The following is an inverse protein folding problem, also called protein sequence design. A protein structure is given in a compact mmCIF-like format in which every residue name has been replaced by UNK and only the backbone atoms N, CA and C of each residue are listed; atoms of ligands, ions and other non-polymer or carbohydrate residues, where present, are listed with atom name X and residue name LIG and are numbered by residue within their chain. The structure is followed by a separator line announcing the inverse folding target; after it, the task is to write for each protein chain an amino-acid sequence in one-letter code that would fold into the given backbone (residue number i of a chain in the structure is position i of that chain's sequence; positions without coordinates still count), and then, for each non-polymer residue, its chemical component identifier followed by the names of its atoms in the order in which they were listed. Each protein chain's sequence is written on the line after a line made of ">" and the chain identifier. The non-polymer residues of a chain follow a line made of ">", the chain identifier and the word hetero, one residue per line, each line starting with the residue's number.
data_IF_369446745179
#
_entry.id   IF_369446745179
#
_cell.length_a   1.000
_cell.length_b   1.000
_cell.length_c   1.000
_cell.angle_alpha   90.00
_cell.angle_beta   90.00
_cell.angle_gamma   90.00
#
_symmetry.space_group_name_H-M   'P 1'
#
loop_
_entity.id
_entity.type
_entity.pdbx_description
1 polymer ?
#
# COMPACT_ATOMS: atom_id res chain seq x y z
N UNK A 1 -4.31 -5.88 13.94
CA UNK A 1 -4.88 -4.98 13.45
C UNK A 1 -5.53 -4.28 14.93
N UNK A 2 -5.57 -5.25 16.04
CA UNK A 2 -5.93 -4.46 17.29
C UNK A 2 -5.00 -2.96 17.56
N UNK A 3 -3.73 -4.04 17.42
CA UNK A 3 -2.59 -2.44 17.26
C UNK A 3 -2.83 -1.18 16.95
N UNK A 4 -3.77 -1.24 15.76
CA UNK A 4 -3.54 0.20 14.68
C UNK A 4 -5.40 0.43 15.33
N UNK A 5 -5.93 -0.04 15.97
CA UNK A 5 -7.61 0.46 16.48
C UNK A 5 -7.00 1.42 17.93
N UNK A 6 -5.70 1.24 18.35
CA UNK A 6 -5.07 2.08 19.57
C UNK A 6 -4.92 3.02 19.18
N UNK A 7 -4.35 3.61 18.15
CA UNK A 7 -3.99 5.06 17.56
C UNK A 7 -4.91 5.67 17.44
N UNK A 8 -4.22 6.88 17.89
CA UNK A 8 -5.37 8.38 17.19
C UNK A 8 -5.30 8.48 15.48
N UNK A 9 -6.34 8.50 15.28
CA UNK A 9 -6.35 9.19 13.98
C UNK A 9 -5.69 10.07 13.41
N UNK A 10 -4.72 9.74 12.10
CA UNK A 10 -4.23 11.38 12.26
C UNK A 10 -5.14 11.65 10.36
N UNK A 11 -5.72 13.26 10.70
CA UNK A 11 -6.63 13.21 9.56
C UNK A 11 -7.68 12.74 9.80
N UNK A 12 -8.23 11.82 10.90
CA UNK A 12 -9.51 11.28 10.59
C UNK A 12 -9.20 10.23 10.17
N UNK A 13 -8.06 9.55 9.70
CA UNK A 13 -7.61 7.97 9.50
C UNK A 13 -6.83 7.35 10.16
N UNK A 14 -6.78 5.80 9.85
CA UNK A 14 -5.99 4.73 11.09
C UNK A 14 -5.12 4.94 9.93
N UNK A 15 -3.66 4.36 10.14
CA UNK A 15 -2.65 4.70 9.11
C UNK A 15 -2.04 3.82 9.80
N UNK A 16 -1.49 2.37 8.75
CA UNK A 16 -0.27 1.18 9.12
C UNK A 16 1.02 1.62 9.49
N UNK A 17 1.70 2.94 8.58
CA UNK A 17 2.90 3.62 8.13
C UNK A 17 3.54 4.23 9.50
N UNK A 18 2.29 4.97 10.26
CA UNK A 18 2.12 5.28 11.41
C UNK A 18 2.39 4.81 12.71
N UNK A 19 1.48 3.81 12.70
CA UNK A 19 1.52 3.04 13.48
C UNK A 19 2.98 1.95 13.88
N UNK A 20 3.38 1.47 12.46
CA UNK A 20 4.47 1.16 12.51
C UNK A 20 5.77 2.10 13.17
N UNK A 21 5.88 3.31 13.07
CA UNK A 21 6.59 4.65 13.92
C UNK A 21 6.70 4.05 15.38
N UNK A 22 5.60 3.60 15.94
CA UNK A 22 5.44 3.24 17.48
C UNK A 22 6.54 2.10 17.71
N UNK A 23 6.55 1.49 16.91
CA UNK A 23 7.53 0.22 17.24
C UNK A 23 9.38 0.96 17.60
N UNK A 24 9.56 0.04 18.52
CA UNK A 24 10.86 0.25 19.26
C UNK A 24 11.53 -0.15 17.41
N UNK A 25 12.50 0.67 17.48
CA UNK A 25 13.98 0.83 16.49
C UNK A 25 13.41 1.41 15.12
N UNK A 26 12.12 1.82 15.27
CA UNK A 26 11.57 2.84 13.69
C UNK A 26 11.28 3.96 14.42
N UNK A 27 11.77 4.91 13.23
CA UNK A 27 11.52 6.40 13.89
C UNK A 27 10.84 6.79 12.65
N UNK A 28 10.29 8.11 13.06
CA UNK A 28 9.98 8.98 11.85
C UNK A 28 10.73 10.28 12.15
N UNK A 29 10.80 11.46 11.30
CA UNK A 29 11.20 12.46 11.76
C UNK A 29 10.61 13.52 12.71
N UNK A 30 9.33 13.59 11.75
CA UNK A 30 7.83 14.33 12.00
C UNK A 30 7.15 13.90 11.80
N UNK A 31 5.70 14.48 11.43
CA UNK A 31 4.25 13.73 11.64
C UNK A 31 4.42 13.92 10.11
N UNK A 32 5.03 15.05 9.53
CA UNK A 32 4.55 15.10 8.30
C UNK A 32 6.09 14.64 6.90
N UNK A 33 6.81 13.73 7.90
CA UNK A 33 8.18 12.82 7.13
C UNK A 33 7.62 11.56 6.57
N UNK A 34 7.98 11.79 5.29
CA UNK A 34 7.15 10.78 4.01
C UNK A 34 8.15 9.02 5.11
N UNK A 35 9.24 9.47 5.60
CA UNK A 35 10.38 8.41 5.27
C UNK A 35 10.03 7.53 7.05
N UNK A 36 10.30 6.25 7.02
CA UNK A 36 10.15 5.14 7.86
C UNK A 36 12.00 5.20 7.87
N UNK A 37 12.96 5.01 9.01
CA UNK A 37 13.72 5.01 9.15
C UNK A 37 14.17 3.31 10.31
N UNK A 38 14.49 2.53 9.60
CA UNK A 38 14.45 1.18 10.65
C UNK A 38 16.16 1.29 10.92
N UNK A 39 16.16 1.59 11.95
CA UNK A 39 17.69 1.08 12.83
C UNK A 39 18.41 2.24 12.57
N UNK A 40 18.06 3.25 11.93
CA UNK A 40 19.17 4.09 11.24
C UNK A 40 19.69 4.02 9.84
N UNK A 41 18.78 3.56 9.37
CA UNK A 41 19.00 3.01 7.52
C UNK A 41 17.94 4.28 7.17
N UNK A 42 18.45 4.40 5.50
CA UNK A 42 17.48 5.11 4.67
C UNK A 42 16.04 4.82 4.61
N UNK A 43 15.37 5.81 4.26
CA UNK A 43 13.70 5.41 4.41
C UNK A 43 13.48 4.54 2.89
N UNK A 44 14.25 4.80 1.96
CA UNK A 44 14.51 4.26 0.57
C UNK A 44 14.91 2.90 0.43
N UNK A 45 15.51 2.09 1.48
CA UNK A 45 16.10 1.13 1.91
C UNK A 45 15.16 0.05 2.64
N UNK A 46 13.99 0.24 2.87
CA UNK A 46 12.78 -0.56 3.40
C UNK A 46 12.01 -1.12 2.71
N UNK A 47 11.96 -2.60 2.63
CA UNK A 47 11.16 -3.41 1.35
C UNK A 47 9.75 -3.39 1.93
N UNK A 48 8.76 -3.16 1.03
CA UNK A 48 7.13 -3.09 1.26
C UNK A 48 6.64 -4.36 0.51
N UNK A 49 6.28 -5.18 1.60
CA UNK A 49 5.52 -6.27 0.75
C UNK A 49 4.16 -6.57 0.88
N UNK A 50 3.46 -7.62 0.09
CA UNK A 50 1.89 -7.81 0.21
C UNK A 50 2.46 -9.65 -0.22
N UNK A 51 1.61 -10.38 0.69
CA UNK A 51 2.39 -11.71 0.78
C UNK A 51 3.82 -12.17 0.18
N UNK A 52 4.70 -11.70 0.49
CA UNK A 52 5.75 -11.99 0.37
C UNK A 52 6.61 -10.92 -1.34
N UNK A 53 5.62 -10.62 -2.07
CA UNK A 53 5.87 -10.02 -2.76
C UNK A 53 5.78 -8.26 -3.19
N UNK A 54 6.88 -7.64 -3.70
CA UNK A 54 6.96 -6.49 -3.42
C UNK A 54 5.72 -5.88 -4.18
N UNK A 55 5.84 -4.46 -3.93
CA UNK A 55 4.48 -3.21 -4.20
C UNK A 55 5.06 -2.12 -4.52
N UNK A 56 4.58 -1.03 -5.56
CA UNK A 56 5.17 -0.03 -6.62
C UNK A 56 5.40 1.02 -5.33
N UNK A 57 4.21 1.44 -4.37
CA UNK A 57 4.58 2.00 -3.48
C UNK A 57 4.07 2.06 -2.36
N UNK A 58 4.47 2.45 -1.15
CA UNK A 58 3.73 2.12 0.58
C UNK A 58 2.50 3.16 0.66
N UNK A 59 3.13 4.49 -0.14
CA UNK A 59 2.55 5.88 0.60
C UNK A 59 1.95 6.76 -0.50
N UNK A 60 1.12 7.77 -0.28
CA UNK A 60 0.28 8.81 -0.69
C UNK A 60 1.46 10.03 -0.19
N UNK A 61 1.84 11.20 -1.18
CA UNK A 61 2.70 12.53 -1.32
C UNK A 61 3.71 12.42 -0.18
N UNK A 62 4.57 11.27 -0.82
CA UNK A 62 5.76 11.00 -0.38
C UNK A 62 5.56 10.45 1.11
N UNK A 63 4.92 9.47 1.84
CA UNK A 63 4.88 8.97 3.21
C UNK A 63 4.22 9.95 4.10
N UNK A 64 2.97 10.81 3.43
CA UNK A 64 2.05 11.38 4.31
C UNK A 64 0.84 10.32 4.66
N UNK A 65 0.46 9.92 4.04
CA UNK A 65 -0.75 8.44 4.18
C UNK A 65 -0.11 7.56 3.70
N UNK A 66 -0.80 6.32 4.40
CA UNK A 66 -0.21 4.77 3.75
C UNK A 66 -1.30 5.21 2.44
N UNK A 67 -0.96 4.28 1.44
CA UNK A 67 -1.64 3.37 0.78
C UNK A 67 -2.70 2.41 0.63
N UNK A 68 -2.14 1.76 2.31
CA UNK A 68 -2.91 0.71 3.21
C UNK A 68 -3.86 0.59 3.98
N UNK A 69 -5.01 0.72 3.47
CA UNK A 69 -6.48 0.37 4.04
C UNK A 69 -6.15 -0.42 5.49
N UNK A 70 -6.38 -0.19 6.76
CA UNK A 70 -5.87 -1.16 7.69
C UNK A 70 -7.63 -2.20 7.68
N UNK A 71 -8.55 -1.86 7.48
CA UNK A 71 -9.39 -3.05 7.05
C UNK A 71 -9.24 -4.13 6.03
N UNK A 72 -8.59 -3.71 4.88
CA UNK A 72 -7.49 -4.82 3.87
C UNK A 72 -6.54 -5.30 4.30
N UNK A 73 -5.97 -4.98 5.94
CA UNK A 73 -5.37 -5.82 6.63
C UNK A 73 -5.46 -7.00 7.70
N UNK A 74 -5.16 -7.74 7.47
CA UNK A 74 -5.07 -9.27 8.36
C UNK A 74 -4.20 -8.75 9.66
N UNK A 75 -2.82 -8.96 8.74
CA UNK A 75 -1.49 -8.49 10.00
C UNK A 75 -0.31 -7.97 9.24
N UNK A 76 0.95 -7.72 9.77
CA UNK A 76 2.06 -7.53 9.33
C UNK A 76 3.03 -7.98 10.10
N UNK A 77 3.99 -8.09 9.55
CA UNK A 77 5.46 -8.58 9.81
C UNK A 77 6.35 -7.86 9.68
N UNK A 78 7.10 -7.39 10.45
CA UNK A 78 7.93 -6.29 10.44
C UNK A 78 9.33 -6.89 10.66
N UNK A 79 10.36 -7.43 9.53
CA UNK A 79 11.73 -7.63 10.01
C UNK A 79 12.70 -6.79 9.88
N UNK A 80 13.23 -6.27 11.00
CA UNK A 80 13.99 -5.35 11.25
C UNK A 80 15.35 -5.21 11.28
N UNK A 81 15.71 -6.65 11.03
CA UNK A 81 16.97 -7.46 10.39
C UNK A 81 16.73 -9.07 10.54
N UNK A 82 17.54 -9.67 10.13
CA UNK A 82 17.64 -11.28 10.16
C UNK A 82 16.78 -12.05 9.19
N UNK A 83 16.35 -11.27 7.88
CA UNK A 83 15.64 -11.36 7.40
C UNK A 83 15.27 -12.87 6.19
N UNK A 84 14.42 -13.88 6.04
CA UNK A 84 15.25 -14.33 5.47
C UNK A 84 15.56 -14.57 4.22
N UNK A 85 16.55 -15.09 3.52
CA UNK A 85 16.93 -15.42 2.37
C UNK A 85 16.52 -15.29 0.76
N UNK A 86 15.14 -15.08 1.11
CA UNK A 86 14.27 -14.99 0.08
C UNK A 86 13.86 -13.64 -0.04
N UNK A 87 14.33 -12.74 0.52
CA UNK A 87 14.24 -11.35 0.72
C UNK A 87 15.55 -10.42 0.50
N UNK A 88 16.23 -10.26 -0.85
CA UNK A 88 16.93 -9.78 -1.17
C UNK A 88 17.42 -8.03 -1.83
N UNK A 89 16.21 -7.49 -2.25
CA UNK A 89 16.42 -6.88 -2.51
C UNK A 89 16.30 -4.87 -2.23
N UNK A 90 16.61 -5.65 -0.65
CA UNK A 90 16.12 -4.27 1.04
C UNK A 90 17.17 -4.55 1.57
N UNK A 91 18.21 -3.50 1.50
CA UNK A 91 19.15 -3.54 2.89
C UNK A 91 18.76 -3.33 3.97
N UNK A 92 17.65 -2.79 4.73
CA UNK A 92 17.18 -2.85 5.97
C UNK A 92 16.28 -3.04 6.62
N UNK A 93 15.42 -3.03 6.17
CA UNK A 93 13.91 -4.03 6.55
C UNK A 93 12.93 -4.62 5.34
N UNK A 94 12.35 -5.50 5.95
CA UNK A 94 11.27 -5.91 5.39
C UNK A 94 9.84 -5.73 6.31
N UNK A 95 8.69 -5.13 5.22
CA UNK A 95 7.40 -4.78 6.33
C UNK A 95 6.66 -5.86 5.06
N UNK A 96 6.38 -7.20 5.32
CA UNK A 96 5.32 -7.64 4.69
C UNK A 96 3.84 -7.41 5.61
N UNK A 97 2.88 -6.93 4.47
CA UNK A 97 1.90 -6.77 4.73
C UNK A 97 1.12 -7.79 4.60
N UNK A 98 0.24 -8.84 5.51
CA UNK A 98 -0.81 -9.92 4.62
C UNK A 98 -2.27 -9.50 4.75
N UNK A 99 -3.15 -8.95 3.33
CA UNK A 99 -4.54 -8.68 3.15
C UNK A 99 -5.09 -9.26 4.01
N UNK A 100 -6.14 -9.00 4.05
CA UNK A 100 -7.53 -9.82 5.01
C UNK A 100 -7.52 -10.74 3.58
N UNK A 101 -8.22 -12.27 4.27
CA UNK A 101 -8.88 -12.92 3.09
C UNK A 101 -10.36 -12.78 3.12
N UNK A 102 -11.13 -12.02 3.75
CA UNK A 102 -12.62 -11.59 3.73
C UNK A 102 -12.80 -12.92 4.32
N UNK A 103 -14.12 -12.81 4.36
CA UNK A 103 -15.30 -13.45 5.48
C UNK A 103 -15.96 -13.97 4.64
N UNK A 104 -15.64 -15.62 4.94
CA UNK A 104 -16.49 -16.74 4.39
C UNK A 104 -17.86 -16.94 4.26
N UNK A 105 -18.10 -16.63 5.36
CA UNK A 105 -20.18 -16.63 5.93
C UNK A 105 -20.89 -15.01 5.88
N UNK A 106 -20.25 -14.30 5.63
CA UNK A 106 -21.19 -12.93 5.73
C UNK A 106 -20.60 -11.77 5.06
N UNK A 107 -21.22 -10.99 4.65
CA UNK A 107 -20.82 -10.07 4.15
C UNK A 107 -20.76 -8.61 5.40
N UNK A 108 -19.31 -7.81 5.50
CA UNK A 108 -19.28 -6.66 6.40
C UNK A 108 -18.78 -5.64 5.64
N UNK A 109 -19.51 -4.34 6.12
CA UNK A 109 -19.02 -3.74 5.21
C UNK A 109 -18.52 -2.17 6.31
N UNK A 110 -17.85 -1.84 5.50
CA UNK A 110 -17.52 -0.33 6.95
C UNK A 110 -17.44 1.24 5.33
N UNK A 111 -17.86 2.30 5.89
CA UNK A 111 -17.75 3.42 5.68
C UNK A 111 -17.33 4.35 6.36
N UNK A 112 -16.37 4.75 6.16
CA UNK A 112 -15.21 5.91 6.64
C UNK A 112 -15.39 6.83 5.80
N UNK A 113 -15.42 8.45 6.40
CA UNK A 113 -15.77 9.99 6.20
C UNK A 113 -14.60 10.49 7.45
N UNK A 114 -13.51 10.48 7.01
CA UNK A 114 -12.23 11.85 7.56
C UNK A 114 -12.64 12.76 6.91
N UNK A 115 -11.59 13.76 7.51
CA UNK A 115 -11.56 15.06 7.48
C UNK A 115 -10.92 15.49 5.55
N UNK A 116 -9.73 14.61 5.40
CA UNK A 116 -8.94 14.69 4.50
C UNK A 116 -9.50 13.70 2.72
N UNK A 117 -10.31 12.54 3.57
CA UNK A 117 -10.36 11.52 2.47
C UNK A 117 -11.89 10.80 2.99
N UNK A 118 -12.29 9.67 2.05
CA UNK A 118 -13.54 9.06 2.58
C UNK A 118 -13.06 7.70 1.90
N UNK A 119 -13.58 6.66 2.74
CA UNK A 119 -12.99 5.27 2.44
C UNK A 119 -14.80 4.37 2.52
N UNK A 120 -14.97 3.22 1.08
CA UNK A 120 -15.88 2.46 1.10
C UNK A 120 -15.05 0.72 1.16
N UNK A 121 -15.79 -0.06 2.10
CA UNK A 121 -15.39 -0.95 2.40
C UNK A 121 -15.90 -2.21 2.17
N UNK A 122 -15.92 -2.93 2.20
CA UNK A 122 -17.15 -4.52 1.75
C UNK A 122 -16.08 -5.66 1.84
N UNK A 123 -16.14 -6.76 2.82
CA UNK A 123 -16.01 -8.10 2.46
C UNK A 123 -16.76 -9.39 2.94
N UNK A 124 -16.77 -10.27 2.24
CA UNK A 124 -17.59 -11.64 2.34
C UNK A 124 -17.23 -12.81 1.17
N UNK A 125 -18.49 -13.29 1.22
CA UNK A 125 -18.26 -14.78 0.66
C UNK A 125 -18.43 -14.72 -0.74
N UNK A 126 -17.22 -14.79 -2.25
CA UNK A 126 -18.05 -15.44 -3.07
C UNK A 126 -19.06 -16.65 -3.20
N UNK A 127 -18.02 -17.22 -2.76
CA UNK A 127 -18.88 -18.54 -2.50
C UNK A 127 -18.38 -18.84 -1.47
N UNK A 128 -19.54 -19.51 -0.58
CA UNK A 128 -19.95 -19.72 1.12
C UNK A 128 -18.71 -20.68 1.37
N UNK A 129 -18.05 -21.19 2.27
CA UNK A 129 -17.03 -21.60 3.31
C UNK A 129 -15.66 -21.94 1.92
N UNK A 130 -15.78 -21.69 1.29
CA UNK A 130 -14.69 -21.26 0.16
C UNK A 130 -13.55 -20.24 -0.39
N UNK A 131 -14.54 -19.31 -1.03
CA UNK A 131 -14.40 -18.40 -1.60
C UNK A 131 -14.93 -17.00 -1.10
N UNK A 132 -13.72 -16.22 -0.36
CA UNK A 132 -14.47 -14.92 0.06
C UNK A 132 -12.76 -13.96 -0.61
N UNK A 133 -13.74 -12.49 -0.73
CA UNK A 133 -12.97 -11.27 -0.88
C UNK A 133 -12.83 -10.15 0.33
N UNK A 134 -12.10 -9.43 0.35
CA UNK A 134 -12.32 -8.04 0.72
C UNK A 134 -11.55 -7.11 -0.22
N UNK A 135 -12.13 -5.85 -0.10
CA UNK A 135 -12.20 -4.91 -1.49
C UNK A 135 -12.43 -3.77 -0.43
N UNK A 136 -11.47 -1.85 -0.88
CA UNK A 136 -11.87 -1.09 -0.55
C UNK A 136 -11.32 -0.04 -1.84
N UNK A 137 -12.11 0.96 -1.33
CA UNK A 137 -11.92 2.41 -2.64
C UNK A 137 -11.64 3.77 -1.58
N UNK A 138 -10.68 4.38 -1.90
CA UNK A 138 -10.46 5.67 -0.89
C UNK A 138 -10.35 6.89 -2.35
N UNK A 139 -11.04 7.72 -1.84
CA UNK A 139 -10.78 8.86 -2.44
C UNK A 139 -10.47 10.21 -1.41
N UNK A 140 -9.58 11.26 -1.78
CA UNK A 140 -9.30 12.15 -1.23
C UNK A 140 -9.71 13.56 -1.73
N UNK A 141 -10.51 14.76 -0.91
CA UNK A 141 -10.79 15.78 -1.80
C UNK A 141 -10.32 17.02 -0.76
N UNK A 142 -9.01 16.98 -0.54
CA UNK A 142 -8.05 18.33 -0.38
C UNK A 142 -7.95 18.91 -1.61
N UNK A 143 -7.90 18.39 -2.71
CA UNK A 143 -7.80 19.61 -3.96
C UNK A 143 -9.11 20.01 -3.59
N UNK A 144 -10.30 19.83 -3.81
CA UNK A 144 -11.72 20.42 -3.29
C UNK A 144 -11.44 21.72 -2.37
N UNK A 145 -11.35 21.07 -1.30
CA UNK A 145 -10.78 22.48 0.02
C UNK A 145 -9.51 23.38 -0.99
N UNK A 146 -8.61 22.38 -1.02
CA UNK A 146 -7.55 23.81 -1.60
C UNK A 146 -7.84 24.76 -2.71
N UNK A 147 -8.35 24.23 -3.59
CA UNK A 147 -9.75 24.78 -4.38
C UNK A 147 -10.28 26.21 -4.27
N UNK A 148 -10.80 25.44 -3.12
CA UNK A 148 -12.14 27.13 -2.47
C UNK A 148 -10.92 28.03 -2.04
N UNK A 149 -10.04 27.28 -1.18
CA UNK A 149 -9.11 28.49 -0.68
C UNK A 149 -8.72 28.99 -1.24
N UNK A 150 -7.88 28.70 -2.50
CA UNK A 150 -7.20 29.34 -3.55
C UNK A 150 -7.94 30.27 -4.22
N UNK A 151 -9.07 30.12 -4.63
CA UNK A 151 -10.33 31.46 -4.72
C UNK A 151 -9.89 32.17 -4.38
N UNK A 152 -10.58 32.06 -3.16
CA UNK A 152 -11.39 33.02 -1.83
C UNK A 152 -9.88 33.72 -1.94
N UNK A 153 -8.03 33.18 -1.84
CA UNK A 153 -7.14 34.28 -2.00
C UNK A 153 -6.82 34.62 -3.37
N UNK A 154 -6.91 34.04 -4.50
CA UNK A 154 -7.36 35.32 -5.79
C UNK A 154 -8.22 36.56 -5.84
N UNK A 155 -9.28 36.02 -5.26
CA UNK A 155 -10.58 37.48 -5.17
C UNK A 155 -9.77 38.49 -3.81
N UNK A 156 -9.25 38.23 -3.16
CA UNK A 156 -8.40 39.04 -2.72
C UNK A 156 -7.26 39.48 -2.65
N UNK A 157 -6.42 39.14 -4.34
CA UNK A 157 -5.19 39.75 -4.87
C UNK A 157 -3.94 39.23 -3.84
N UNK A 158 -4.47 38.30 -2.90
CA UNK A 158 -3.31 37.13 -2.09
C UNK A 158 -2.16 36.79 -2.94
N UNK A 159 -0.80 36.06 -3.10
CA UNK A 159 -0.41 35.04 -3.95
C UNK A 159 0.00 34.24 -3.04
N UNK A 160 -0.75 33.84 -2.15
CA UNK A 160 -0.18 32.60 -1.38
C UNK A 160 -1.01 31.73 -1.21
N UNK A 161 -0.94 30.80 -2.54
CA UNK A 161 -1.83 29.67 -2.60
C UNK A 161 -1.35 28.01 -2.08
N UNK A 162 -2.46 27.61 -1.91
CA UNK A 162 -2.56 26.28 -1.53
C UNK A 162 -2.00 25.12 -2.40
N UNK A 163 -0.95 24.06 -2.30
CA UNK A 163 -0.92 23.09 -3.56
C UNK A 163 -2.28 22.42 -3.33
N UNK A 164 -2.70 21.79 -4.72
CA UNK A 164 -4.17 21.25 -5.05
C UNK A 164 -3.46 19.66 -5.11
N UNK A 165 -3.83 19.06 -3.86
CA UNK A 165 -3.72 17.50 -3.60
C UNK A 165 -4.65 16.59 -4.54
N UNK A 166 -5.01 15.53 -4.73
CA UNK A 166 -5.62 14.39 -4.48
C UNK A 166 -5.33 13.11 -5.03
N UNK A 167 -6.18 12.17 -4.45
CA UNK A 167 -5.43 10.53 -4.37
C UNK A 167 -6.83 10.29 -4.44
N UNK A 168 -6.62 8.63 -4.73
CA UNK A 168 -7.76 7.76 -5.39
C UNK A 168 -6.83 6.79 -5.03
N UNK A 169 -7.63 5.34 -4.30
CA UNK A 169 -7.00 4.18 -4.03
C UNK A 169 -7.84 2.95 -4.42
N UNK A 170 -7.68 1.62 -4.88
CA UNK A 170 -8.76 0.74 -5.05
C UNK A 170 -7.76 -0.34 -4.88
N UNK A 171 -8.00 -1.18 -3.71
CA UNK A 171 -7.47 -2.19 -2.87
C UNK A 171 -8.27 -3.32 -3.33
N UNK A 172 -8.33 -5.13 -3.32
CA UNK A 172 -8.68 -6.12 -3.71
C UNK A 172 -8.17 -6.79 -3.09
N UNK A 173 -8.76 -7.95 -2.09
CA UNK A 173 -7.62 -9.40 -1.90
C UNK A 173 -9.14 -10.67 -2.10
N UNK A 174 -8.78 -11.65 -2.60
CA UNK A 174 -9.23 -13.09 -2.77
C UNK A 174 -8.75 -14.23 -2.27
N UNK A 175 -9.38 -14.97 -1.47
CA UNK A 175 -8.78 -16.34 -0.76
C UNK A 175 -9.99 -17.01 -1.05
N UNK A 176 -9.22 -18.45 -1.88
CA UNK A 176 -9.75 -18.87 -2.15
C UNK A 176 -9.69 -20.65 -1.76
N UNK A 177 -10.08 -21.36 -0.88
CA UNK A 177 -9.86 -22.92 -0.83
C UNK A 177 -10.52 -23.96 -1.80
N UNK A 178 -9.85 -23.85 -2.58
CA UNK A 178 -10.50 -24.89 -4.15
C UNK A 178 -10.53 -26.40 -3.58
N UNK A 179 -9.76 -26.87 -2.84
CA UNK A 179 -10.12 -28.10 -2.37
C UNK A 179 -9.13 -28.33 -1.05
N UNK A 180 -9.11 -29.39 -0.52
CA UNK A 180 -8.31 -29.82 1.02
C UNK A 180 -6.18 -29.59 0.65
N UNK A 181 -6.62 -29.62 -0.81
CA UNK A 181 -5.03 -29.79 -1.16
C UNK A 181 -3.95 -28.61 -1.67
N UNK A 182 -5.78 -27.49 -2.54
CA UNK A 182 -4.80 -26.05 -2.97
C UNK A 182 -6.10 -25.47 -2.73
N UNK A 183 -4.72 -23.70 -2.60
CA UNK A 183 -5.68 -22.58 -2.08
C UNK A 183 -4.74 -21.97 -3.04
N UNK A 184 -5.64 -20.76 -2.73
CA UNK A 184 -5.29 -19.90 -4.22
C UNK A 184 -5.55 -18.37 -3.73
N UNK A 185 -4.65 -17.25 -4.02
CA UNK A 185 -5.20 -15.81 -3.31
C UNK A 185 -4.59 -15.08 -4.49
N UNK A 186 -4.99 -13.85 -4.58
CA UNK A 186 -5.01 -12.82 -5.09
C UNK A 186 -4.95 -11.80 -4.74
N UNK A 187 -4.00 -10.54 -4.90
CA UNK A 187 -4.11 -8.90 -4.67
C UNK A 187 -3.78 -8.06 -5.54
N UNK A 188 -4.73 -6.78 -5.52
CA UNK A 188 -4.84 -6.06 -6.42
C UNK A 188 -4.44 -5.00 -5.36
N UNK A 189 -3.61 -3.97 -5.83
CA UNK A 189 -3.20 -2.02 -4.87
C UNK A 189 -3.35 -1.18 -6.55
N UNK A 190 -4.36 -0.50 -6.50
CA UNK A 190 -4.28 0.30 -7.35
C UNK A 190 -3.90 1.90 -6.99
N UNK A 191 -3.21 2.60 -6.92
CA UNK A 191 -2.79 4.39 -6.65
C UNK A 191 -3.09 5.10 -7.74
N UNK A 192 -3.59 6.50 -7.54
CA UNK A 192 -3.47 7.47 -8.74
C UNK A 192 -3.43 8.73 -7.76
N UNK A 193 -2.59 9.35 -7.51
CA UNK A 193 -1.95 10.34 -7.18
C UNK A 193 -1.92 11.89 -8.19
N UNK A 194 -2.23 13.06 -7.93
CA UNK A 194 -2.05 14.30 -8.26
C UNK A 194 -1.86 15.08 -7.63
N UNK A 195 -1.33 16.20 -7.78
CA UNK A 195 -0.61 17.06 -7.24
C UNK A 195 -0.46 18.57 -8.21
N UNK A 196 -0.93 19.48 -7.75
CA UNK A 196 -0.54 20.80 -8.63
C UNK A 196 -0.46 21.90 -7.80
N UNK A 197 0.95 22.45 -8.24
CA UNK A 197 1.24 23.69 -7.47
C UNK A 197 1.17 25.16 -8.50
N UNK A 198 0.89 26.15 -7.75
CA UNK A 198 1.29 27.95 -8.49
C UNK A 198 2.22 28.11 -8.05
N UNK A 199 3.62 28.49 -7.90
CA UNK A 199 4.68 29.15 -7.60
C UNK A 199 4.30 30.65 -7.23
N UNK A 200 3.94 31.24 -7.86
CA UNK A 200 3.37 32.50 -8.68
C UNK A 200 2.24 32.43 -9.89
N UNK A 201 1.41 33.85 -10.17
CA UNK A 201 0.68 33.91 -11.24
C UNK A 201 1.38 33.33 -12.65
N UNK A 202 2.65 33.30 -13.12
CA UNK A 202 3.00 32.50 -14.18
C UNK A 202 3.83 31.29 -14.42
N UNK A 203 3.93 30.63 -13.04
CA UNK A 203 4.51 29.26 -12.40
C UNK A 203 3.64 28.93 -12.35
N UNK A 204 3.13 27.20 -12.89
CA UNK A 204 2.55 25.68 -12.31
C UNK A 204 3.61 24.47 -12.84
N UNK A 205 3.06 24.09 -11.69
CA UNK A 205 3.90 22.71 -11.89
C UNK A 205 2.99 21.35 -11.09
N UNK A 206 2.35 20.89 -12.31
CA UNK A 206 1.50 19.67 -11.98
C UNK A 206 2.19 18.26 -12.11
N UNK A 207 2.40 17.34 -11.09
CA UNK A 207 2.99 16.25 -10.77
C UNK A 207 1.16 14.59 -11.08
N UNK A 208 1.60 14.03 -11.90
CA UNK A 208 0.70 12.75 -11.65
C UNK A 208 1.46 11.85 -11.60
N UNK A 209 1.19 10.57 -10.38
CA UNK A 209 1.61 9.26 -10.16
C UNK A 209 0.60 8.59 -10.64
N UNK A 210 0.84 7.36 -11.17
CA UNK A 210 -0.21 6.08 -10.82
C UNK A 210 0.63 4.89 -10.83
N UNK A 211 0.21 3.89 -9.42
CA UNK A 211 0.74 2.96 -9.25
C UNK A 211 0.04 1.63 -8.98
N UNK A 212 0.65 0.47 -9.73
CA UNK A 212 -0.31 -0.75 -9.64
C UNK A 212 0.73 -1.67 -8.80
N UNK A 213 0.55 -2.31 -7.99
CA UNK A 213 0.93 -3.54 -7.29
C UNK A 213 -0.09 -4.86 -7.45
N UNK A 214 0.47 -5.81 -8.38
CA UNK A 214 -1.02 -6.99 -7.86
C UNK A 214 0.00 -8.43 -7.81
N UNK A 215 -0.72 -9.34 -7.00
CA UNK A 215 -0.23 -10.67 -7.07
C UNK A 215 -1.27 -11.80 -6.94
N UNK A 216 -0.85 -12.86 -7.47
CA UNK A 216 -1.36 -14.06 -7.58
C UNK A 216 -1.06 -15.05 -6.86
N UNK A 217 -1.09 -16.16 -6.09
CA UNK A 217 -0.38 -17.02 -5.49
C UNK A 217 -1.07 -18.88 -5.31
N UNK A 218 -0.60 -19.80 -5.78
CA UNK A 218 -0.88 -20.83 -5.36
C UNK A 218 -0.54 -21.65 -4.56
N UNK A 219 -0.89 -22.26 -3.43
CA UNK A 219 -0.06 -23.35 -2.50
C UNK A 219 -0.69 -25.02 -2.70
N UNK A 220 -0.16 -25.54 -3.02
CA UNK A 220 -0.08 -26.89 -3.00
C UNK A 220 -0.09 -27.78 -2.16
N UNK A 221 -0.80 -28.82 -1.10
CA UNK A 221 -0.04 -29.28 0.26
C UNK A 221 -0.88 -30.82 -0.91
N UNK A 222 0.27 -31.74 -1.05
CA UNK A 222 -0.02 -33.22 -1.56
C UNK A 222 -0.16 -33.99 0.03
N UNK A 223 -0.27 -35.20 -0.01
CA UNK A 223 -0.84 -36.41 1.19
C UNK A 223 1.03 -36.32 1.54
N UNK A 224 1.69 -36.08 1.65
CA UNK A 224 3.14 -36.03 1.97
C UNK A 224 3.48 -35.11 2.90
N UNK A 225 2.54 -34.20 3.12
CA UNK A 225 2.78 -33.11 4.28
C UNK A 225 3.51 -31.61 3.53
N UNK A 226 4.01 -31.92 2.04
CA UNK A 226 5.28 -31.22 1.57
C UNK A 226 4.38 -29.68 1.78
N UNK A 227 4.86 -28.54 1.19
CA UNK A 227 4.30 -27.92 0.84
C UNK A 227 4.97 -26.93 -0.60
N UNK A 228 4.13 -26.83 -1.77
CA UNK A 228 4.68 -26.21 -2.45
C UNK A 228 3.84 -24.87 -3.02
N UNK A 229 4.14 -23.75 -3.11
CA UNK A 229 4.22 -22.43 -3.68
C UNK A 229 4.44 -22.15 -4.25
N UNK A 230 3.81 -21.79 -5.61
CA UNK A 230 3.71 -20.62 -6.70
C UNK A 230 3.23 -19.06 -6.12
N UNK A 231 3.99 -18.25 -6.62
CA UNK A 231 3.40 -17.10 -6.68
C UNK A 231 3.60 -16.17 -7.75
N UNK A 232 3.08 -15.56 -8.35
CA UNK A 232 3.66 -14.39 -9.33
C UNK A 232 2.96 -13.36 -8.87
N UNK A 233 3.99 -11.91 -9.02
CA UNK A 233 3.77 -10.69 -8.78
C UNK A 233 3.97 -9.49 -9.67
N UNK A 234 3.39 -8.56 -10.09
CA UNK A 234 3.29 -7.59 -10.96
C UNK A 234 3.36 -5.91 -10.30
N UNK A 235 4.48 -5.26 -10.71
CA UNK A 235 4.19 -3.87 -9.70
C UNK A 235 5.13 -2.95 -11.06
N UNK A 236 3.83 -1.44 -11.22
CA UNK A 236 3.78 -0.60 -12.04
C UNK A 236 3.78 0.54 -11.19
N UNK A 237 5.06 1.34 -11.77
CA UNK A 237 4.34 2.53 -11.61
C UNK A 237 5.05 3.78 -12.55
N UNK A 238 3.98 4.57 -12.74
CA UNK A 238 4.09 5.75 -13.90
C UNK A 238 4.23 7.22 -13.05
N UNK A 239 5.00 7.93 -13.39
CA UNK A 239 5.03 9.47 -12.99
C UNK A 239 5.11 10.26 -14.01
N UNK A 240 4.50 11.44 -14.26
CA UNK A 240 4.76 12.31 -15.40
C UNK A 240 4.74 14.06 -14.61
N UNK A 241 5.34 14.75 -14.56
CA UNK A 241 5.63 16.44 -14.60
C UNK A 241 5.43 17.20 -15.50
N UNK A 242 4.95 18.14 -15.16
CA UNK A 242 5.10 19.01 -16.17
C UNK A 242 4.84 20.58 -15.54
N UNK A 243 5.97 21.29 -15.77
CA UNK A 243 6.05 22.66 -15.67
C UNK A 243 5.57 23.94 -16.59
N UNK A 244 4.58 24.53 -16.33
CA UNK A 244 4.39 25.76 -17.46
C UNK A 244 5.09 26.85 -16.62
N UNK A 245 6.15 27.51 -17.37
CA UNK A 245 6.47 29.00 -17.45
C UNK A 245 6.98 29.68 -18.51
N UNK A 246 7.84 30.61 -18.26
CA UNK A 246 9.11 31.16 -19.25
C UNK A 246 9.64 29.75 -19.82
N UNK A 247 9.92 29.12 -19.31
CA UNK A 247 10.37 27.75 -20.20
C UNK A 247 9.62 26.36 -19.73
N UNK A 248 9.01 26.24 -20.44
CA UNK A 248 8.27 25.21 -20.16
C UNK A 248 8.91 23.56 -20.11
N UNK A 249 9.09 22.96 -19.37
CA UNK A 249 9.69 21.52 -19.21
C UNK A 249 8.33 20.45 -18.72
N UNK A 250 8.28 19.29 -19.04
CA UNK A 250 7.78 18.25 -18.63
C UNK A 250 8.81 16.88 -19.00
N UNK A 251 8.25 15.78 -18.13
CA UNK A 251 9.10 14.52 -18.76
C UNK A 251 7.95 13.71 -17.82
N UNK A 252 8.60 12.13 -17.81
CA UNK A 252 7.69 11.31 -17.46
C UNK A 252 8.56 9.88 -17.57
N UNK A 253 8.21 9.23 -16.26
CA UNK A 253 8.98 7.93 -15.81
C UNK A 253 8.16 6.83 -15.83
N UNK A 254 8.24 5.71 -16.49
CA UNK A 254 7.66 4.00 -16.44
C UNK A 254 8.36 3.14 -16.36
N UNK A 255 8.04 2.37 -14.55
CA UNK A 255 9.19 1.50 -14.52
C UNK A 255 8.04 0.29 -13.94
N UNK A 256 8.49 -1.01 -14.35
CA UNK A 256 7.60 -1.76 -14.49
C UNK A 256 8.48 -3.33 -14.09
N UNK A 257 7.95 -4.23 -13.40
CA UNK A 257 8.61 -5.51 -12.69
C UNK A 257 7.36 -6.57 -12.64
N UNK A 258 7.89 -7.51 -13.08
CA UNK A 258 7.48 -9.03 -12.77
C UNK A 258 8.27 -9.57 -12.13
N UNK A 259 7.91 -10.64 -11.36
CA UNK A 259 8.54 -11.37 -10.15
C UNK A 259 7.77 -12.72 -10.45
N UNK A 260 8.05 -14.18 -10.62
CA UNK A 260 7.58 -15.17 -10.41
C UNK A 260 8.50 -15.96 -9.37
N UNK A 261 8.11 -16.65 -8.46
CA UNK A 261 8.68 -17.67 -7.47
C UNK A 261 7.59 -19.05 -7.16
N UNK A 262 9.00 -19.76 -7.07
CA UNK A 262 8.22 -20.89 -6.24
C UNK A 262 9.22 -21.33 -5.16
N UNK A 263 8.20 -21.88 -3.97
CA UNK A 263 9.05 -22.57 -2.85
C UNK A 263 8.66 -24.19 -2.75
N UNK A 264 9.32 -24.28 -2.39
CA UNK A 264 9.26 -25.41 -1.84
C UNK A 264 9.67 -26.11 -0.18
N UNK A 265 8.77 -26.42 0.55
CA UNK A 265 8.53 -26.78 2.13
C UNK A 265 8.61 -28.20 2.58
N UNK A 266 10.02 -28.46 2.90
CA UNK A 266 9.85 -30.20 3.52
C UNK A 266 10.12 -30.13 4.33
N UNK A 267 8.78 -30.98 5.39
CA UNK A 267 8.84 -31.36 6.37
C UNK A 267 9.56 -32.41 7.22
N UNK A 268 10.87 -32.64 7.63
CA UNK A 268 11.29 -33.37 8.29
C UNK A 268 11.20 -33.77 9.35
N UNK A 269 10.76 -34.84 10.17
CA UNK A 269 10.67 -35.53 11.43
C UNK A 269 9.88 -34.74 12.57
N UNK A 270 8.70 -34.14 11.83
CA UNK A 270 8.00 -32.77 12.81
C UNK A 270 8.81 -31.69 13.46
N UNK A 271 9.72 -31.75 12.98
CA UNK A 271 10.99 -30.79 13.89
C UNK A 271 11.37 -29.71 13.03
N UNK A 272 11.97 -30.12 12.04
CA UNK A 272 12.51 -29.67 10.76
C UNK A 272 12.33 -29.38 9.60
N UNK A 273 11.84 -27.94 8.89
CA UNK A 273 11.70 -27.56 7.56
C UNK A 273 12.90 -27.34 6.86
N UNK A 274 12.79 -27.65 5.58
CA UNK A 274 14.03 -27.53 4.43
C UNK A 274 13.30 -26.71 3.66
N UNK A 275 13.50 -25.41 3.29
CA UNK A 275 12.97 -24.33 1.98
C UNK A 275 13.49 -24.41 1.14
N UNK A 276 13.40 -24.24 -0.24
CA UNK A 276 14.27 -24.03 -1.57
C UNK A 276 13.44 -23.38 -2.53
#
# INVERSE_FOLDING_TARGET
>A
KEGIEMIPAILGEQDILKYLATTPGIITTNALDPGIYVRGSNSCENGFLTHDMEIASPDHLTGILSTFDPFILNNSTVYKSGFPAVYNSYLSSYINMRPDPGNKQKYEGEITLGLVSSALKIKGPLVRDHTSFAASFRTSYLQTIARLYNKSVKDQKQQNFMPEYAFNDATVSIDSKLSNRWRVTAFGLFTIDGLSMKLNENVNYDFNWHTFSGNAGAWYTPANGDILHFRLGVKSAFSEGDAEGTIPMGGGNRNYSIIARIMYTHSFLDKFQWNI
#
